data_IF_264956069604
#
_entry.id   IF_264956069604
#
_cell.length_a   1.000
_cell.length_b   1.000
_cell.length_c   1.000
_cell.angle_alpha   90.00
_cell.angle_beta   90.00
_cell.angle_gamma   90.00
#
_symmetry.space_group_name_H-M   'P 1'
#
loop_
_entity.id
_entity.type
_entity.pdbx_description
1 polymer ?
#
# COMPACT_ATOMS: atom_id res chain seq x y z
N UNK A 1 -28.72 -27.95 18.78
CA UNK A 1 -28.69 -27.10 17.96
C UNK A 1 -27.67 -26.11 17.86
N UNK A 2 -26.50 -26.68 17.87
CA UNK A 2 -25.30 -25.55 18.38
C UNK A 2 -25.14 -24.39 16.90
N UNK A 3 -25.55 -23.43 17.16
CA UNK A 3 -25.83 -21.76 16.41
C UNK A 3 -24.09 -22.08 16.01
N UNK A 4 -23.97 -22.25 14.79
CA UNK A 4 -22.22 -21.49 14.09
C UNK A 4 -22.31 -20.34 14.39
N UNK A 5 -21.03 -20.06 15.38
CA UNK A 5 -20.54 -19.03 15.56
C UNK A 5 -20.55 -18.11 13.81
N UNK A 6 -20.83 -16.50 14.31
CA UNK A 6 -20.91 -16.07 12.69
C UNK A 6 -19.99 -16.10 11.95
N UNK A 7 -19.53 -16.53 11.19
CA UNK A 7 -18.12 -16.63 10.21
C UNK A 7 -17.79 -15.33 10.06
N UNK A 8 -16.04 -15.56 10.58
CA UNK A 8 -15.62 -14.15 10.24
C UNK A 8 -14.85 -13.89 9.29
N UNK A 9 -15.10 -12.76 8.30
CA UNK A 9 -14.75 -12.79 6.75
C UNK A 9 -13.64 -11.64 7.13
N UNK A 10 -11.92 -11.87 6.24
CA UNK A 10 -11.40 -10.73 6.08
C UNK A 10 -12.06 -9.99 4.29
N UNK A 11 -11.59 -8.71 4.24
CA UNK A 11 -11.68 -8.15 2.98
C UNK A 11 -10.59 -8.18 2.57
N UNK A 12 -9.36 -8.35 1.72
CA UNK A 12 -8.21 -8.50 1.20
C UNK A 12 -9.27 -7.31 -0.06
N UNK A 13 -8.36 -5.74 -0.22
CA UNK A 13 -8.52 -5.04 -1.51
C UNK A 13 -6.99 -5.11 -2.14
N UNK A 14 -7.21 -5.04 -3.64
CA UNK A 14 -5.77 -5.00 -4.50
C UNK A 14 -6.24 -3.51 -5.36
N UNK A 15 -5.36 -3.25 -5.50
CA UNK A 15 -5.42 -2.08 -6.19
C UNK A 15 -4.01 -1.99 -7.28
N UNK A 16 -4.59 -2.38 -8.35
CA UNK A 16 -3.64 -2.60 -9.39
C UNK A 16 -3.51 -1.38 -10.48
N UNK A 17 -2.80 -1.52 -11.51
CA UNK A 17 -2.96 -0.22 -12.52
C UNK A 17 -3.83 -0.33 -12.90
N UNK A 18 -4.81 -1.38 -13.67
CA UNK A 18 -5.97 -1.51 -14.91
C UNK A 18 -7.10 -1.17 -13.69
N UNK A 19 -7.09 -1.59 -12.29
CA UNK A 19 -8.68 -1.74 -12.08
C UNK A 19 -8.24 -2.36 -10.26
N UNK A 20 -9.57 -2.47 -9.95
CA UNK A 20 -9.44 -3.20 -8.46
C UNK A 20 -9.93 -4.39 -8.40
N UNK A 21 -9.72 -4.79 -7.29
CA UNK A 21 -9.66 -6.17 -7.12
C UNK A 21 -10.23 -6.64 -5.14
N UNK A 22 -11.03 -7.50 -5.40
CA UNK A 22 -11.41 -7.88 -3.78
C UNK A 22 -11.37 -9.41 -3.53
N UNK A 23 -11.28 -9.95 -2.49
CA UNK A 23 -11.36 -11.38 -2.07
C UNK A 23 -11.83 -11.18 -0.96
N UNK A 24 -12.54 -11.98 -0.07
CA UNK A 24 -13.42 -12.31 0.99
C UNK A 24 -12.61 -13.66 1.57
N UNK A 25 -12.17 -13.77 2.38
CA UNK A 25 -11.42 -14.96 2.94
C UNK A 25 -11.61 -15.09 4.92
N UNK A 26 -11.62 -16.30 4.47
CA UNK A 26 -12.05 -16.97 6.32
C UNK A 26 -10.41 -17.14 6.74
N UNK A 27 -10.78 -17.24 8.01
CA UNK A 27 -9.58 -17.50 9.02
C UNK A 27 -8.87 -18.64 8.67
N UNK A 28 -9.33 -19.85 7.91
CA UNK A 28 -9.00 -21.25 7.49
C UNK A 28 -8.04 -20.70 6.26
N UNK A 29 -8.41 -19.93 5.16
CA UNK A 29 -7.78 -19.28 4.26
C UNK A 29 -9.10 -19.63 3.31
N UNK A 30 -10.13 -19.87 3.63
CA UNK A 30 -11.50 -20.63 2.12
C UNK A 30 -11.68 -19.08 1.33
N UNK A 31 -11.74 -18.87 0.55
CA UNK A 31 -12.27 -18.15 -0.22
C UNK A 31 -13.96 -18.17 -0.33
N UNK A 32 -14.59 -17.10 -0.04
CA UNK A 32 -15.81 -17.38 -0.22
C UNK A 32 -16.21 -16.59 -0.97
N UNK A 33 -15.83 -15.21 -1.19
CA UNK A 33 -15.59 -14.29 -2.78
C UNK A 33 -14.67 -13.59 -2.97
N UNK A 34 -15.05 -13.88 -4.53
CA UNK A 34 -13.76 -12.57 -5.27
C UNK A 34 -14.48 -11.86 -6.64
N UNK A 35 -13.94 -10.57 -6.33
CA UNK A 35 -14.64 -9.46 -7.71
C UNK A 35 -13.58 -8.77 -7.78
N UNK A 36 -13.55 -8.54 -9.36
CA UNK A 36 -12.79 -7.37 -9.91
C UNK A 36 -13.57 -6.74 -11.18
N UNK A 37 -12.81 -4.91 -11.49
CA UNK A 37 -13.66 -4.20 -12.29
C UNK A 37 -12.31 -3.44 -12.64
N UNK A 38 -12.22 -2.67 -14.16
CA UNK A 38 -11.77 -1.81 -14.11
C UNK A 38 -12.29 -0.46 -13.44
N UNK A 39 -11.35 0.63 -12.85
CA UNK A 39 -11.21 2.08 -12.50
C UNK A 39 -12.34 2.49 -13.65
N UNK A 40 -13.85 3.08 -13.13
CA UNK A 40 -14.28 4.43 -13.53
C UNK A 40 -13.78 5.55 -14.05
N UNK A 41 -12.57 5.40 -13.64
CA UNK A 41 -12.01 7.27 -14.35
C UNK A 41 -10.83 6.67 -14.50
N UNK A 42 -9.74 7.64 -14.62
CA UNK A 42 -8.37 7.58 -15.12
C UNK A 42 -7.45 7.02 -13.69
N UNK A 43 -6.83 6.03 -13.87
CA UNK A 43 -5.60 5.62 -12.71
C UNK A 43 -5.20 7.15 -11.60
N UNK A 44 -4.48 7.89 -11.88
CA UNK A 44 -4.02 9.02 -11.64
C UNK A 44 -4.76 9.74 -10.30
N UNK A 45 -6.32 9.50 -10.88
CA UNK A 45 -7.68 9.64 -10.34
C UNK A 45 -7.91 9.41 -8.53
N UNK A 46 -7.35 9.59 -7.41
CA UNK A 46 -7.93 9.18 -6.35
C UNK A 46 -9.03 8.58 -6.14
N UNK A 47 -10.00 9.47 -6.62
CA UNK A 47 -11.52 9.18 -6.63
C UNK A 47 -12.10 8.10 -6.95
N UNK A 48 -11.25 7.82 -8.67
CA UNK A 48 -11.79 6.11 -9.26
C UNK A 48 -11.44 4.89 -8.69
N UNK A 49 -10.70 4.87 -7.51
CA UNK A 49 -10.36 4.13 -6.46
C UNK A 49 -11.17 4.44 -5.54
N UNK A 50 -11.69 5.40 -5.16
CA UNK A 50 -13.06 4.73 -3.82
C UNK A 50 -14.24 4.18 -4.83
N UNK A 51 -14.57 4.62 -5.82
CA UNK A 51 -15.51 4.71 -6.95
C UNK A 51 -15.80 2.85 -6.77
N UNK A 52 -14.65 2.34 -7.43
CA UNK A 52 -14.21 0.90 -8.02
C UNK A 52 -14.23 0.06 -6.52
N UNK A 53 -14.18 0.24 -5.80
CA UNK A 53 -14.08 -0.39 -4.29
C UNK A 53 -15.94 -0.17 -3.86
N UNK A 54 -16.18 0.72 -3.90
CA UNK A 54 -17.72 1.01 -3.87
C UNK A 54 -18.70 0.00 -4.55
N UNK A 55 -18.22 0.15 -6.04
CA UNK A 55 -18.71 -0.62 -6.92
C UNK A 55 -18.52 -1.90 -6.57
N UNK A 56 -17.38 -2.24 -6.18
CA UNK A 56 -17.05 -4.10 -5.93
C UNK A 56 -18.10 -4.43 -4.71
N UNK A 57 -18.03 -3.81 -3.60
CA UNK A 57 -18.20 -3.86 -2.25
C UNK A 57 -20.24 -4.23 -2.06
N UNK A 58 -20.39 -3.49 -3.53
CA UNK A 58 -22.01 -3.39 -3.67
C UNK A 58 -22.49 -4.72 -4.24
N UNK A 59 -21.45 -5.14 -4.94
CA UNK A 59 -22.20 -6.27 -5.37
C UNK A 59 -21.60 -7.41 -4.75
N UNK A 60 -21.30 -7.52 -3.86
CA UNK A 60 -21.00 -8.90 -2.64
C UNK A 60 -21.94 -8.97 -1.77
N UNK A 61 -22.78 -10.01 -1.80
CA UNK A 61 -23.85 -10.84 -1.42
C UNK A 61 -24.17 -9.80 0.16
N UNK A 62 -25.07 -9.68 0.59
CA UNK A 62 -25.66 -9.19 1.91
C UNK A 62 -25.11 -9.99 2.82
N UNK A 63 -25.64 -11.19 2.68
CA UNK A 63 -25.15 -12.26 3.92
C UNK A 63 -23.49 -12.09 4.29
N UNK A 64 -22.78 -11.97 3.02
CA UNK A 64 -20.92 -12.11 2.92
C UNK A 64 -20.49 -10.52 3.35
N UNK A 65 -21.42 -9.64 3.41
CA UNK A 65 -20.94 -8.01 3.44
C UNK A 65 -21.17 -8.04 5.38
N UNK A 66 -22.39 -8.50 5.84
CA UNK A 66 -22.17 -8.71 7.03
C UNK A 66 -20.88 -9.17 7.79
N UNK A 67 -20.78 -10.10 7.76
CA UNK A 67 -19.55 -10.96 8.36
C UNK A 67 -18.23 -10.82 7.77
N UNK A 68 -18.32 -9.54 7.44
CA UNK A 68 -16.90 -8.86 7.53
C UNK A 68 -16.09 -8.03 8.66
N UNK A 69 -15.17 -8.79 9.70
CA UNK A 69 -14.72 -8.30 10.22
C UNK A 69 -13.20 -7.36 10.39
N UNK A 70 -12.52 -7.73 9.36
CA UNK A 70 -11.35 -6.96 8.93
C UNK A 70 -10.86 -6.56 7.61
N UNK A 71 -10.31 -5.49 7.44
CA UNK A 71 -10.09 -5.34 5.77
C UNK A 71 -8.71 -4.87 5.75
N UNK A 72 -7.77 -4.68 4.82
CA UNK A 72 -6.76 -4.48 4.36
C UNK A 72 -6.50 -3.93 3.07
N UNK A 73 -5.77 -3.06 2.47
CA UNK A 73 -5.35 -2.66 1.03
C UNK A 73 -3.79 -2.58 0.56
N UNK A 74 -3.92 -3.44 -0.59
CA UNK A 74 -2.44 -3.45 -1.23
C UNK A 74 -3.14 -2.53 -2.02
N UNK A 75 -1.46 -1.74 -2.82
CA UNK A 75 -1.46 -1.09 -3.87
C UNK A 75 0.06 -0.68 -4.61
N UNK A 76 -0.35 -0.24 -5.57
CA UNK A 76 0.86 0.04 -6.34
C UNK A 76 2.29 0.54 -5.92
N UNK A 77 3.19 0.00 -5.83
CA UNK A 77 4.40 0.18 -5.42
C UNK A 77 4.54 1.69 -5.89
N UNK A 78 4.50 2.58 -4.89
CA UNK A 78 5.39 4.13 -4.92
C UNK A 78 4.67 5.09 -6.12
N UNK A 79 2.91 4.66 -6.31
CA UNK A 79 2.21 5.50 -6.49
C UNK A 79 1.76 6.28 -5.07
N UNK A 80 1.91 7.85 -5.66
CA UNK A 80 1.88 8.60 -4.08
C UNK A 80 1.15 10.07 -4.84
N UNK A 81 0.03 10.71 -4.02
CA UNK A 81 -0.43 11.40 -4.02
C UNK A 81 -0.28 12.65 -3.05
N UNK A 82 -0.36 14.15 -3.61
CA UNK A 82 -0.24 15.19 -2.07
C UNK A 82 -1.89 15.36 -1.86
N UNK A 83 -2.19 15.73 -0.26
CA UNK A 83 -3.47 15.81 -0.12
C UNK A 83 -3.55 16.95 1.41
N UNK A 84 -4.49 17.23 1.18
CA UNK A 84 -4.82 18.77 2.21
C UNK A 84 -5.03 18.17 3.83
N UNK A 85 -5.36 18.34 4.62
CA UNK A 85 -5.65 17.87 6.57
C UNK A 85 -7.06 16.82 6.22
N UNK A 86 -7.97 17.60 5.24
CA UNK A 86 -9.34 16.17 5.43
C UNK A 86 -8.84 15.06 4.51
N UNK A 87 -7.81 14.70 4.15
CA UNK A 87 -7.46 14.13 2.95
C UNK A 87 -7.90 13.99 1.03
N UNK A 88 -8.60 14.94 1.28
CA UNK A 88 -8.67 15.64 -0.46
C UNK A 88 -7.74 15.69 -1.01
N UNK A 89 -7.27 14.96 -2.34
CA UNK A 89 -6.22 15.19 -3.03
C UNK A 89 -6.02 16.29 -3.56
N UNK A 90 -5.17 17.11 -3.64
CA UNK A 90 -4.42 18.41 -4.65
C UNK A 90 -4.08 18.63 -5.60
N UNK A 91 -4.60 17.44 -6.41
CA UNK A 91 -4.76 17.03 -8.17
C UNK A 91 -4.18 15.70 -8.34
N UNK A 92 -4.21 15.13 -9.18
CA UNK A 92 -3.82 13.92 -9.92
C UNK A 92 -2.41 13.08 -9.06
N UNK A 93 -2.55 11.86 -8.41
CA UNK A 93 -1.82 11.34 -7.73
C UNK A 93 -0.52 10.82 -9.52
N UNK A 94 1.21 10.83 -8.50
CA UNK A 94 1.71 10.56 -9.54
C UNK A 94 2.49 9.13 -9.71
N UNK A 95 1.99 8.17 -10.79
CA UNK A 95 1.93 6.71 -10.88
C UNK A 95 3.04 6.29 -10.13
N UNK A 96 3.65 4.96 -10.61
CA UNK A 96 5.21 4.14 -9.94
C UNK A 96 6.10 4.30 -11.04
N UNK A 97 5.32 4.54 -12.04
CA UNK A 97 6.25 4.76 -13.02
C UNK A 97 6.46 5.74 -14.07
N UNK A 98 6.23 7.06 -13.03
CA UNK A 98 5.99 8.33 -13.38
C UNK A 98 7.63 8.72 -12.64
N UNK A 99 8.41 8.32 -13.62
CA UNK A 99 10.18 8.68 -13.37
C UNK A 99 10.52 10.83 -13.44
N UNK A 100 11.13 11.25 -12.04
CA UNK A 100 11.25 12.63 -12.10
C UNK A 100 12.85 12.76 -12.16
N UNK A 101 13.34 12.74 -13.26
CA UNK A 101 15.20 13.17 -13.47
C UNK A 101 15.15 14.61 -12.73
N UNK A 102 14.83 15.63 -12.41
CA UNK A 102 15.07 16.54 -12.35
C UNK A 102 15.37 16.74 -10.65
N UNK A 103 14.85 15.52 -9.92
CA UNK A 103 15.62 15.31 -8.19
C UNK A 103 16.55 14.58 -7.84
N UNK A 104 17.12 13.73 -8.81
CA UNK A 104 18.03 12.82 -8.94
C UNK A 104 18.98 13.37 -8.04
N UNK A 105 19.50 13.95 -7.93
CA UNK A 105 20.69 14.75 -7.28
C UNK A 105 20.16 14.93 -5.84
N UNK A 106 19.30 15.53 -5.75
CA UNK A 106 18.65 15.55 -4.19
C UNK A 106 18.18 14.29 -3.52
N UNK A 107 17.58 13.40 -4.54
CA UNK A 107 17.69 12.23 -4.08
C UNK A 107 18.73 11.04 -3.45
N UNK A 108 19.76 11.06 -4.32
CA UNK A 108 21.21 11.16 -4.01
C UNK A 108 21.45 11.36 -2.14
N UNK A 109 20.98 12.97 -2.05
CA UNK A 109 21.65 13.44 -1.00
C UNK A 109 20.93 13.33 0.65
N UNK A 110 19.92 13.17 0.00
CA UNK A 110 18.81 12.07 0.77
C UNK A 110 18.47 10.64 1.74
N UNK A 111 19.42 9.36 0.66
CA UNK A 111 19.68 8.45 0.61
C UNK A 111 20.90 7.76 0.46
N UNK A 112 20.98 6.87 1.15
CA UNK A 112 22.70 6.14 1.25
C UNK A 112 22.44 5.69 -0.51
N UNK A 113 23.82 5.32 -1.23
CA UNK A 113 23.38 4.24 -2.74
C UNK A 113 23.28 3.22 -2.62
N UNK A 114 22.40 3.13 -3.61
CA UNK A 114 21.77 1.41 -3.69
C UNK A 114 20.41 1.76 -2.60
N UNK A 115 20.24 2.62 -2.01
CA UNK A 115 18.85 2.68 -1.44
C UNK A 115 17.95 3.13 -2.18
N UNK A 116 16.62 2.49 -2.58
CA UNK A 116 15.42 2.15 -3.48
C UNK A 116 15.00 4.01 -3.36
N UNK A 117 15.30 4.84 -1.78
CA UNK A 117 14.74 6.26 -1.99
C UNK A 117 16.10 6.88 -3.06
N UNK A 118 17.20 6.72 -3.38
CA UNK A 118 18.13 7.94 -4.06
C UNK A 118 17.63 7.50 -5.44
N UNK A 119 16.53 6.63 -6.14
CA UNK A 119 16.37 6.67 -7.17
C UNK A 119 15.42 7.85 -8.28
N UNK A 120 15.85 8.26 -9.12
CA UNK A 120 15.25 9.49 -9.58
C UNK A 120 13.46 9.02 -10.16
N UNK A 121 13.63 7.64 -10.44
CA UNK A 121 12.48 6.39 -10.67
C UNK A 121 11.70 5.84 -9.58
N UNK A 122 12.43 6.51 -7.81
CA UNK A 122 11.58 6.14 -6.99
C UNK A 122 10.92 7.03 -6.32
N UNK A 123 9.89 6.57 -5.43
CA UNK A 123 8.97 7.04 -4.73
C UNK A 123 9.89 8.26 -4.11
N UNK A 124 10.62 9.05 -3.60
CA UNK A 124 11.18 10.36 -3.29
C UNK A 124 11.16 10.60 -4.19
N UNK A 125 11.67 10.97 -5.56
CA UNK A 125 11.92 11.82 -6.49
C UNK A 125 10.06 12.04 -6.58
N UNK A 126 9.11 11.07 -6.78
CA UNK A 126 7.76 11.71 -6.88
C UNK A 126 7.21 12.55 -5.39
N UNK A 127 7.66 12.14 -4.58
CA UNK A 127 7.47 13.06 -2.80
C UNK A 127 7.80 14.72 -3.21
N UNK A 128 9.03 14.75 -3.55
CA UNK A 128 9.60 15.75 -3.57
C UNK A 128 9.37 16.72 -5.28
N UNK A 129 8.89 16.19 -6.43
CA UNK A 129 8.19 16.95 -6.92
C UNK A 129 6.53 17.52 -6.81
N UNK A 130 5.91 16.50 -5.40
CA UNK A 130 4.53 16.79 -5.25
C UNK A 130 4.82 17.82 -4.04
N UNK A 131 5.98 17.50 -3.53
CA UNK A 131 6.23 18.62 -2.07
C UNK A 131 6.20 20.46 -2.89
N UNK A 132 7.34 20.28 -4.07
CA UNK A 132 7.32 21.41 -5.15
C UNK A 132 5.80 22.14 -5.60
N UNK A 133 5.12 21.18 -6.04
CA UNK A 133 4.15 21.34 -6.53
C UNK A 133 2.76 22.28 -6.09
N UNK A 134 2.37 21.45 -4.54
CA UNK A 134 2.07 21.70 -3.57
C UNK A 134 2.63 21.94 -2.30
N UNK A 135 2.81 23.02 -2.27
CA UNK A 135 3.70 23.75 -0.65
C UNK A 135 2.85 23.92 0.47
N UNK A 136 1.93 23.70 0.19
CA UNK A 136 0.49 23.73 1.02
C UNK A 136 0.14 22.05 1.64
N UNK A 137 0.38 20.97 0.93
CA UNK A 137 0.11 19.84 1.25
C UNK A 137 -0.06 19.38 2.72
N UNK A 138 -0.68 19.38 3.25
CA UNK A 138 -0.49 18.84 4.55
C UNK A 138 -0.66 16.89 4.75
N UNK A 139 -0.22 16.31 3.58
CA UNK A 139 0.28 14.99 3.93
C UNK A 139 0.46 14.16 2.49
N UNK A 140 1.70 13.64 2.22
CA UNK A 140 2.29 12.50 1.01
C UNK A 140 2.04 11.36 1.58
N UNK A 141 0.73 10.59 0.48
CA UNK A 141 0.64 9.40 1.00
C UNK A 141 0.67 8.03 -0.49
N UNK A 142 0.83 7.05 0.20
CA UNK A 142 1.01 6.00 -1.49
C UNK A 142 -0.64 5.30 -1.42
N UNK A 143 -0.82 5.14 -3.01
CA UNK A 143 -2.29 5.14 -2.96
C UNK A 143 -3.33 4.14 -2.23
N UNK A 144 -2.55 3.07 -1.39
CA UNK A 144 -3.31 1.91 -0.42
C UNK A 144 -3.02 2.60 0.77
N UNK A 145 -2.36 3.51 1.21
CA UNK A 145 -2.43 4.20 2.47
C UNK A 145 -3.25 5.07 2.21
N UNK A 146 -3.32 6.09 1.05
CA UNK A 146 -4.93 6.95 1.12
C UNK A 146 -6.17 6.55 1.09
N UNK A 147 -6.39 5.37 0.81
CA UNK A 147 -7.71 4.22 0.46
C UNK A 147 -8.02 4.00 2.18
N UNK A 148 -6.77 3.36 2.41
CA UNK A 148 -6.73 3.24 3.95
C UNK A 148 -7.21 4.57 4.92
N UNK A 149 -6.55 5.29 3.95
CA UNK A 149 -7.07 6.68 5.44
C UNK A 149 -8.74 6.91 5.04
N UNK A 150 -9.20 6.78 3.73
CA UNK A 150 -10.66 7.07 3.52
C UNK A 150 -11.24 5.87 4.51
N UNK A 151 -11.13 4.87 4.41
CA UNK A 151 -11.53 3.99 5.24
C UNK A 151 -11.69 4.14 6.79
N UNK A 152 -11.07 4.71 7.15
CA UNK A 152 -10.56 5.04 8.83
C UNK A 152 -11.00 6.63 8.93
N UNK A 153 -11.13 7.40 8.30
CA UNK A 153 -11.64 8.87 7.88
C UNK A 153 -10.75 9.47 8.96
N UNK A 154 -9.37 9.41 8.31
CA UNK A 154 -7.80 9.95 9.08
C UNK A 154 -6.61 9.21 8.11
N UNK A 155 -5.82 10.02 8.15
CA UNK A 155 -4.78 9.48 7.36
C UNK A 155 -3.47 9.84 7.24
N UNK A 156 -3.15 9.49 8.56
CA UNK A 156 -1.88 9.60 9.56
C UNK A 156 -0.97 8.32 9.28
N UNK A 157 -1.85 7.33 8.92
CA UNK A 157 -0.76 6.44 8.96
C UNK A 157 -0.36 5.65 7.29
N UNK A 158 1.07 4.98 7.39
CA UNK A 158 1.65 4.60 6.25
C UNK A 158 2.23 3.30 6.79
N UNK A 159 2.16 1.99 5.60
CA UNK A 159 2.79 1.03 5.45
C UNK A 159 4.55 1.06 5.46
N UNK A 160 5.14 0.27 6.03
CA UNK A 160 6.70 -0.06 5.92
C UNK A 160 6.96 -0.10 4.79
N UNK A 161 6.22 -1.39 3.97
CA UNK A 161 6.90 -1.54 2.47
C UNK A 161 6.67 -0.73 1.55
N UNK A 162 5.80 0.35 1.70
CA UNK A 162 6.00 1.63 0.75
C UNK A 162 6.76 2.37 1.27
N UNK A 163 6.47 2.70 2.63
CA UNK A 163 7.47 3.60 3.21
C UNK A 163 9.04 3.30 2.81
N UNK A 164 9.52 2.45 3.06
CA UNK A 164 10.78 2.12 2.35
C UNK A 164 11.65 2.58 1.31
N UNK A 165 10.43 2.79 0.37
CA UNK A 165 11.34 3.81 -1.50
C UNK A 165 10.72 4.84 -0.97
N UNK A 166 10.14 5.28 0.52
CA UNK A 166 10.38 6.91 0.50
C UNK A 166 11.43 7.23 1.40
N UNK A 167 12.12 6.30 1.89
CA UNK A 167 13.28 6.51 3.35
C UNK A 167 13.27 5.99 4.59
N UNK A 168 12.33 5.35 4.68
CA UNK A 168 12.15 4.60 5.77
C UNK A 168 13.05 3.69 5.81
N UNK A 169 14.07 3.79 7.47
CA UNK A 169 15.03 2.32 7.84
C UNK A 169 14.26 1.64 8.42
N UNK A 170 13.61 0.03 8.42
CA UNK A 170 13.03 -0.80 8.57
C UNK A 170 14.08 -1.21 10.15
N UNK A 171 15.26 -1.02 9.87
CA UNK A 171 16.14 -1.64 11.15
C UNK A 171 15.98 -0.94 12.51
N UNK A 172 16.40 0.52 11.76
CA UNK A 172 16.12 1.60 12.74
C UNK A 172 14.53 2.33 13.51
N UNK A 173 13.63 1.60 12.63
CA UNK A 173 12.38 2.10 12.87
C UNK A 173 12.18 3.28 12.67
N UNK A 174 12.84 4.17 11.66
CA UNK A 174 12.89 5.75 11.44
C UNK A 174 13.25 6.35 10.18
N UNK A 175 12.87 7.48 9.91
CA UNK A 175 13.02 8.51 8.77
C UNK A 175 14.46 8.07 8.98
N UNK A 176 15.37 8.02 7.91
CA UNK A 176 17.07 8.38 7.57
C UNK A 176 17.15 9.89 8.15
N UNK A 177 18.37 10.35 9.11
CA UNK A 177 18.70 11.02 9.73
C UNK A 177 18.16 12.27 8.47
N UNK A 178 18.83 12.25 7.36
CA UNK A 178 18.85 12.91 6.02
C UNK A 178 17.04 13.63 5.43
N UNK A 179 16.14 12.76 5.82
CA UNK A 179 14.88 12.89 5.81
C UNK A 179 14.50 13.49 6.92
N UNK A 180 14.36 13.11 8.24
CA UNK A 180 13.88 13.50 9.47
C UNK A 180 14.11 14.93 9.41
N UNK A 181 15.41 15.44 8.97
CA UNK A 181 15.79 16.55 9.01
C UNK A 181 15.13 18.18 8.30
N UNK A 182 14.06 17.26 7.15
CA UNK A 182 13.86 17.99 5.87
C UNK A 182 12.64 18.91 6.57
N UNK A 183 11.85 20.68 6.29
CA UNK A 183 11.08 20.84 6.73
C UNK A 183 9.87 20.35 6.73
N UNK A 184 9.91 19.51 5.15
CA UNK A 184 8.51 18.79 4.58
C UNK A 184 8.45 17.02 5.65
N UNK A 185 9.37 16.67 6.33
CA UNK A 185 8.92 15.61 7.10
C UNK A 185 7.71 15.25 7.79
N UNK A 186 7.13 16.37 8.14
CA UNK A 186 5.34 16.22 8.79
C UNK A 186 4.54 15.99 7.71
N UNK A 187 5.19 16.27 6.32
CA UNK A 187 3.65 15.61 5.10
C UNK A 187 4.21 13.77 5.35
N UNK A 188 5.16 13.04 5.78
CA UNK A 188 5.27 11.68 5.56
C UNK A 188 4.34 10.93 6.94
N UNK A 189 3.57 9.47 6.35
CA UNK A 189 3.34 9.22 7.52
C UNK A 189 3.91 9.08 8.87
N UNK A 190 2.88 8.11 9.52
CA UNK A 190 3.34 7.60 10.87
C UNK A 190 3.29 6.31 10.21
N UNK A 191 4.32 5.37 10.15
CA UNK A 191 5.08 3.92 9.71
C UNK A 191 4.41 3.33 10.32
N UNK A 192 3.96 2.18 9.93
CA UNK A 192 3.61 0.82 11.08
C UNK A 192 3.73 -0.24 10.28
N UNK A 193 3.63 -1.81 10.49
CA UNK A 193 4.13 -2.43 9.96
C UNK A 193 2.57 -3.41 9.37
N UNK A 194 2.56 -3.50 7.94
CA UNK A 194 1.34 -4.61 7.32
C UNK A 194 0.28 -5.36 8.54
N UNK A 195 -0.64 -5.36 8.65
CA UNK A 195 -0.91 -6.46 9.26
C UNK A 195 -1.61 -5.39 10.64
N UNK A 196 -1.30 -4.39 10.96
CA UNK A 196 -1.32 -4.12 12.48
C UNK A 196 -2.92 -3.14 12.05
N UNK A 197 -3.81 -3.29 13.16
CA UNK A 197 -4.66 -3.18 13.09
C UNK A 197 -4.61 -1.15 13.61
N UNK A 198 -5.57 -0.85 12.89
CA UNK A 198 -5.65 1.00 12.63
C UNK A 198 -6.92 1.74 13.57
N UNK A 199 -7.52 0.55 13.70
CA UNK A 199 -8.95 1.29 13.86
C UNK A 199 -10.38 0.40 13.27
N UNK A 200 -11.82 0.86 13.65
CA UNK A 200 -12.82 0.58 13.08
C UNK A 200 -12.99 1.43 11.67
N UNK A 201 -13.63 1.07 11.16
CA UNK A 201 -14.14 1.45 9.50
C UNK A 201 -15.14 2.30 10.15
N UNK A 202 -14.28 3.87 9.45
CA UNK A 202 -15.19 4.81 9.24
C UNK A 202 -16.86 4.96 9.18
N UNK A 203 -17.64 5.39 10.37
CA UNK A 203 -19.09 4.88 10.08
C UNK A 203 -19.87 5.23 8.51
N UNK A 204 -19.57 6.94 8.36
CA UNK A 204 -20.00 7.00 6.60
C UNK A 204 -19.26 6.15 5.66
N UNK A 205 -18.04 5.57 5.50
CA UNK A 205 -17.53 4.86 4.59
C UNK A 205 -18.09 3.55 4.75
N UNK A 206 -18.42 3.05 6.10
CA UNK A 206 -19.28 1.59 6.73
C UNK A 206 -20.63 1.63 5.70
N UNK A 207 -21.36 2.57 5.65
CA UNK A 207 -22.52 2.45 4.89
C UNK A 207 -22.45 2.61 3.70
N UNK A 208 -21.70 3.64 2.69
CA UNK A 208 -21.41 3.50 1.77
C UNK A 208 -20.99 1.80 0.82
N UNK A 209 -19.85 1.14 1.84
CA UNK A 209 -19.82 -0.31 1.94
C UNK A 209 -20.76 -1.16 1.55
N UNK A 210 -21.68 -0.57 2.24
CA UNK A 210 -22.38 -2.02 3.16
C UNK A 210 -21.42 -2.76 4.41
N UNK A 211 -20.61 -2.32 4.67
CA UNK A 211 -20.45 -3.33 5.85
C UNK A 211 -20.29 -2.62 6.89
N UNK A 212 -20.27 -3.45 7.94
CA UNK A 212 -20.02 -3.58 9.56
C UNK A 212 -19.39 -2.23 9.62
N UNK A 213 -19.45 -1.32 10.78
CA UNK A 213 -19.39 -0.35 11.38
C UNK A 213 -18.19 -0.60 12.77
N UNK A 214 -18.12 -2.40 12.79
CA UNK A 214 -17.26 -2.93 13.73
C UNK A 214 -15.93 -3.36 13.15
N UNK A 215 -16.09 -3.35 11.64
CA UNK A 215 -14.93 -4.15 10.82
C UNK A 215 -13.78 -3.12 11.07
N UNK A 216 -12.34 -3.71 11.67
CA UNK A 216 -11.35 -3.53 11.75
C UNK A 216 -10.81 -3.26 10.39
N UNK A 217 -9.73 -1.94 10.11
CA UNK A 217 -8.72 -1.66 9.13
C UNK A 217 -7.86 -1.80 9.60
N UNK A 218 -6.97 -2.88 8.87
CA UNK A 218 -5.19 -3.03 9.27
C UNK A 218 -4.60 -2.13 8.22
N UNK A 219 -3.06 -2.09 8.36
CA UNK A 219 -2.41 -1.62 7.37
C UNK A 219 -2.17 -2.66 6.19
N UNK A 220 -2.29 -2.51 5.01
CA UNK A 220 -1.90 -2.93 4.06
C UNK A 220 -0.24 -3.06 3.57
N UNK A 221 -0.28 -3.41 2.42
CA UNK A 221 1.17 -3.49 2.04
C UNK A 221 1.54 -3.09 0.40
N UNK A 222 2.39 -3.47 -0.38
CA UNK A 222 2.50 -3.13 -1.82
C UNK A 222 1.69 -4.16 -3.30
N UNK A 223 1.30 -4.44 -3.71
CA UNK A 223 0.91 -5.23 -4.52
C UNK A 223 1.70 -6.34 -4.80
N UNK A 224 3.03 -6.54 -5.04
CA UNK A 224 4.26 -7.05 -5.42
C UNK A 224 4.01 -8.14 -4.26
N UNK A 225 4.28 -7.00 -2.96
CA UNK A 225 4.38 -7.84 -1.68
C UNK A 225 3.07 -8.63 -1.25
N UNK A 226 2.05 -8.29 -1.67
CA UNK A 226 0.28 -8.69 -1.17
C UNK A 226 0.38 -10.58 -2.13
N UNK A 227 1.12 -9.84 -3.75
CA UNK A 227 1.23 -11.19 -4.62
C UNK A 227 2.30 -12.60 -3.96
N UNK A 228 3.24 -12.21 -3.53
CA UNK A 228 4.09 -12.62 -3.05
C UNK A 228 3.53 -13.34 -1.73
N UNK A 229 2.75 -13.14 -0.66
CA UNK A 229 2.02 -13.05 0.35
C UNK A 229 0.91 -14.49 -0.13
N UNK A 230 0.72 -14.40 -1.11
CA UNK A 230 -0.66 -15.08 -1.43
C UNK A 230 -0.50 -16.25 -1.56
N UNK A 231 1.17 -16.59 -1.85
CA UNK A 231 1.29 -18.04 -2.68
C UNK A 231 1.77 -18.67 -1.28
N UNK A 232 1.95 -18.15 -0.01
CA UNK A 232 2.30 -18.97 1.23
C UNK A 232 3.89 -19.56 1.03
N UNK A 233 4.89 -18.27 0.87
CA UNK A 233 6.27 -19.14 0.39
C UNK A 233 6.75 -19.53 1.80
N UNK A 234 7.27 -20.66 1.80
CA UNK A 234 8.34 -21.08 3.49
C UNK A 234 9.76 -20.64 2.99
N UNK A 235 10.54 -20.24 4.24
CA UNK A 235 12.13 -19.77 4.50
C UNK A 235 12.36 -20.52 3.14
N UNK A 236 13.25 -19.91 2.56
CA UNK A 236 14.31 -20.02 1.08
C UNK A 236 13.20 -20.19 0.17
N UNK A 237 12.08 -20.43 0.03
CA UNK A 237 11.45 -20.09 -1.26
C UNK A 237 11.35 -19.21 -1.92
N UNK A 238 11.68 -19.23 -3.34
CA UNK A 238 11.88 -18.33 -4.66
C UNK A 238 10.51 -18.22 -4.98
N UNK A 239 9.92 -16.54 -5.01
CA UNK A 239 8.81 -16.77 -6.04
C UNK A 239 8.90 -15.74 -7.03
N UNK A 240 8.32 -15.39 -8.32
CA UNK A 240 8.57 -15.39 -9.72
C UNK A 240 7.15 -14.65 -9.75
N UNK A 241 7.10 -13.06 -10.21
CA UNK A 241 5.84 -12.57 -10.41
C UNK A 241 6.25 -12.44 -12.05
N UNK A 242 5.72 -12.87 -12.85
CA UNK A 242 5.69 -12.69 -14.39
C UNK A 242 4.49 -11.43 -14.56
N UNK A 243 4.83 -10.51 -15.14
CA UNK A 243 4.09 -9.12 -16.18
C UNK A 243 4.71 -8.75 -16.70
N UNK A 244 4.62 -7.35 -17.14
CA UNK A 244 5.24 -6.75 -17.80
C UNK A 244 6.32 -6.14 -17.22
N UNK A 245 6.51 -5.94 -15.70
CA UNK A 245 7.59 -6.40 -15.07
C UNK A 245 7.98 -7.75 -14.28
N UNK A 246 9.14 -7.99 -14.20
CA UNK A 246 9.37 -9.41 -13.86
C UNK A 246 9.86 -9.25 -12.58
N UNK A 247 9.44 -9.59 -11.32
CA UNK A 247 9.84 -9.56 -10.34
C UNK A 247 10.45 -10.96 -9.57
N UNK A 248 11.62 -10.93 -8.88
CA UNK A 248 12.35 -12.53 -8.05
C UNK A 248 12.28 -11.86 -6.34
N UNK A 249 11.90 -12.52 -6.16
CA UNK A 249 11.73 -12.44 -4.20
C UNK A 249 11.98 -13.83 -3.66
N UNK A 250 12.80 -13.42 -2.81
CA UNK A 250 13.33 -14.79 -1.85
C UNK A 250 12.63 -14.66 -0.38
N UNK A 251 11.97 -15.26 0.12
CA UNK A 251 12.27 -15.32 1.73
C UNK A 251 13.28 -15.85 2.54
N UNK A 252 13.94 -14.61 3.00
CA UNK A 252 15.52 -15.08 3.90
C UNK A 252 15.64 -14.59 5.11
N UNK A 253 16.43 -15.33 5.75
CA UNK A 253 16.46 -14.82 7.62
C UNK A 253 17.02 -13.85 7.72
N UNK A 254 18.05 -13.17 6.78
CA UNK A 254 18.48 -11.67 6.92
C UNK A 254 18.25 -10.85 5.66
N UNK A 255 18.07 -9.37 5.86
CA UNK A 255 18.07 -8.79 4.77
C UNK A 255 19.38 -8.82 4.35
N UNK A 256 19.26 -8.37 2.82
CA UNK A 256 20.07 -8.16 1.68
C UNK A 256 20.30 -6.74 1.26
N UNK A 257 21.09 -6.07 0.68
CA UNK A 257 20.88 -4.83 -0.47
C UNK A 257 22.17 -4.96 -1.04
N UNK A 258 21.72 -4.43 -2.40
CA UNK A 258 23.09 -4.44 -3.62
C UNK A 258 22.00 -3.44 -4.83
N UNK A 259 22.75 -3.54 -6.03
CA UNK A 259 22.46 -3.16 -7.05
C UNK A 259 20.58 -3.54 -7.28
N UNK A 260 20.01 -2.70 -7.41
CA UNK A 260 18.72 -3.75 -8.09
C UNK A 260 17.90 -4.49 -6.50
N UNK A 261 18.81 -4.92 -6.21
CA UNK A 261 17.70 -5.61 -4.85
C UNK A 261 17.67 -4.75 -3.33
N UNK A 262 16.62 -5.30 -2.87
CA UNK A 262 16.19 -4.08 -1.64
C UNK A 262 15.33 -5.57 -0.66
N UNK A 263 15.18 -5.61 0.40
CA UNK A 263 14.63 -6.28 1.42
C UNK A 263 13.56 -5.59 2.09
N UNK A 264 12.06 -6.16 2.03
CA UNK A 264 10.99 -5.64 2.87
C UNK A 264 10.94 -6.90 4.01
N UNK A 265 10.79 -6.48 5.23
CA UNK A 265 10.48 -7.12 6.58
C UNK A 265 9.00 -7.72 6.69
N UNK A 266 8.93 -9.29 6.70
CA UNK A 266 7.90 -9.70 6.70
C UNK A 266 7.73 -10.60 8.02
N UNK A 267 7.01 -10.26 9.19
CA UNK A 267 7.30 -11.17 10.49
C UNK A 267 8.79 -10.89 10.64
N UNK A 268 9.23 -12.47 11.20
CA UNK A 268 10.42 -12.51 11.79
C UNK A 268 11.63 -12.53 10.68
N UNK A 269 11.27 -12.48 9.22
CA UNK A 269 12.21 -12.85 7.78
C UNK A 269 12.22 -11.72 7.30
N UNK A 270 12.82 -11.45 5.92
CA UNK A 270 12.97 -10.56 4.89
C UNK A 270 12.64 -11.20 3.53
N UNK A 271 12.08 -10.44 2.78
CA UNK A 271 11.47 -10.59 1.30
C UNK A 271 11.89 -9.93 0.61
N UNK A 272 13.43 -11.04 0.38
CA UNK A 272 14.11 -10.16 -0.71
C UNK A 272 14.33 -10.25 -1.83
N UNK A 273 14.72 -9.01 -3.23
CA UNK A 273 14.52 -9.35 -4.08
C UNK A 273 14.43 -8.05 -5.13
N UNK A 274 14.24 -8.42 -6.28
CA UNK A 274 14.37 -7.13 -7.26
C UNK A 274 13.60 -7.18 -8.13
N UNK A 275 12.74 -6.27 -8.77
CA UNK A 275 12.18 -5.90 -10.12
C UNK A 275 13.24 -5.71 -11.65
N UNK A 276 12.77 -6.12 -12.52
CA UNK A 276 12.96 -5.85 -13.93
C UNK A 276 12.23 -5.75 -14.99
N UNK A 277 12.54 -4.45 -15.88
CA UNK A 277 11.29 -4.13 -16.84
C UNK A 277 11.61 -4.85 -18.25
N UNK A 278 12.47 -6.10 -18.27
CA UNK A 278 12.74 -7.05 -18.84
C UNK A 278 11.63 -8.14 -19.45
N UNK A 279 10.26 -8.02 -18.94
CA UNK A 279 9.60 -9.39 -18.78
C UNK A 279 8.88 -9.19 -20.13
#
# INVERSE_FOLDING_TARGET
>A
MAGDAPQQLALGVDLGTSGVRLALMDPGGDLHHQAGCAYPGPFVQPQAWQQGLIRLCSAIPLPLRRQVTALAVAGTSGTLLAMDSEGHPLGEALPYNAAQPQWAGRCQQLAEPGHPAASASGTMARALELQQRYPHAQGLRHQGEWLTGWLLGQWRWGDLHNSLKLGWDPLRSGWSGAIGSQPWCGLLPRVVRPGTVLGPLHPPVANKLGLPTTAQVAAGTTDGNAAVLAVDPQPGDGVTVLGTTMALKQLCPASLQGAGVYSHPIGNQWLVGGASNSG
#
